data_IF_219235198860
#
_entry.id   IF_219235198860
#
_cell.length_a   1.000
_cell.length_b   1.000
_cell.length_c   1.000
_cell.angle_alpha   90.00
_cell.angle_beta   90.00
_cell.angle_gamma   90.00
#
_symmetry.space_group_name_H-M   'P 1'
#
loop_
_entity.id
_entity.type
_entity.pdbx_description
1 polymer ?
#
# COMPACT_ATOMS: atom_id res chain seq x y z
N UNK A 1 -8.07 -13.52 -6.55
CA UNK A 1 -7.49 -14.92 -6.12
C UNK A 1 -9.12 -15.93 -5.76
N UNK A 2 -8.75 -17.39 -5.73
CA UNK A 2 -10.01 -17.88 -5.61
C UNK A 2 -10.37 -18.32 -3.70
N UNK A 3 -10.73 -17.40 -2.92
CA UNK A 3 -10.41 -17.17 -1.45
C UNK A 3 -11.17 -19.02 -0.87
N UNK A 4 -10.16 -19.21 -0.66
CA UNK A 4 -10.49 -20.63 0.46
C UNK A 4 -11.11 -20.65 1.83
N UNK A 5 -11.69 -19.14 1.91
CA UNK A 5 -11.85 -18.87 3.27
C UNK A 5 -13.74 -19.84 3.37
N UNK A 6 -13.73 -19.76 4.83
CA UNK A 6 -15.13 -20.80 5.57
C UNK A 6 -15.77 -20.07 6.12
N UNK A 7 -15.26 -18.58 6.44
CA UNK A 7 -15.97 -17.50 7.07
C UNK A 7 -16.73 -16.43 6.21
N UNK A 8 -17.81 -15.81 6.65
CA UNK A 8 -18.46 -14.92 6.20
C UNK A 8 -17.44 -13.39 5.96
N UNK A 9 -17.59 -12.87 4.48
CA UNK A 9 -17.04 -12.00 4.09
C UNK A 9 -16.43 -10.61 5.08
N UNK A 10 -17.60 -10.25 5.77
CA UNK A 10 -17.79 -9.84 7.17
C UNK A 10 -16.44 -10.25 8.12
N UNK A 11 -16.81 -11.17 8.30
CA UNK A 11 -15.73 -11.99 9.50
C UNK A 11 -14.25 -11.85 8.59
N UNK A 12 -13.55 -12.22 7.62
CA UNK A 12 -12.91 -12.32 6.85
C UNK A 12 -12.10 -10.78 6.61
N UNK A 13 -13.13 -9.45 6.54
CA UNK A 13 -12.66 -7.82 6.59
C UNK A 13 -12.15 -7.96 8.38
N UNK A 14 -12.84 -8.36 8.96
CA UNK A 14 -12.53 -8.06 10.54
C UNK A 14 -10.93 -8.98 11.18
N UNK A 15 -11.01 -10.17 10.56
CA UNK A 15 -9.83 -10.51 10.85
C UNK A 15 -8.58 -10.15 10.01
N UNK A 16 -8.64 -9.86 9.05
CA UNK A 16 -7.44 -9.73 8.55
C UNK A 16 -7.38 -8.17 8.71
N UNK A 17 -8.15 -7.07 8.96
CA UNK A 17 -7.70 -6.10 10.03
C UNK A 17 -7.09 -6.11 10.97
N UNK A 18 -8.02 -7.01 12.06
CA UNK A 18 -6.75 -7.03 13.16
C UNK A 18 -5.24 -7.84 12.96
N UNK A 19 -5.43 -8.85 12.13
CA UNK A 19 -3.93 -9.33 11.96
C UNK A 19 -2.81 -8.41 10.78
N UNK A 20 -3.65 -7.15 10.21
CA UNK A 20 -2.65 -6.43 9.60
C UNK A 20 -1.73 -5.34 10.84
N UNK A 21 -2.87 -5.05 11.80
CA UNK A 21 -2.57 -4.16 12.63
C UNK A 21 -1.30 -4.99 13.62
N UNK A 22 -1.55 -6.17 13.89
CA UNK A 22 -0.58 -7.53 14.59
C UNK A 22 0.86 -7.38 14.68
N UNK A 23 0.63 -7.53 12.95
CA UNK A 23 1.95 -7.93 11.76
C UNK A 23 2.53 -6.43 12.18
N UNK A 24 2.07 -4.77 11.85
CA UNK A 24 2.55 -4.05 11.52
C UNK A 24 3.19 -3.59 12.94
N UNK A 25 2.48 -4.09 14.29
CA UNK A 25 3.36 -3.57 15.06
C UNK A 25 4.54 -4.29 15.46
N UNK A 26 4.17 -5.88 15.22
CA UNK A 26 5.49 -6.53 15.29
C UNK A 26 7.00 -6.09 13.96
N UNK A 27 6.25 -5.69 13.09
CA UNK A 27 7.49 -4.77 11.90
C UNK A 27 8.14 -3.88 12.62
N UNK A 28 7.49 -2.73 13.60
CA UNK A 28 7.74 -1.63 14.16
C UNK A 28 8.29 -1.98 15.32
N UNK A 29 8.29 -3.09 16.22
CA UNK A 29 8.91 -3.30 17.26
C UNK A 29 10.45 -3.88 16.66
N UNK A 30 10.24 -4.53 15.15
CA UNK A 30 11.74 -5.18 15.13
C UNK A 30 12.60 -3.73 14.50
N UNK A 31 11.92 -2.31 14.42
CA UNK A 31 13.24 -1.43 14.33
C UNK A 31 13.67 -0.44 15.28
N UNK A 32 13.72 -1.62 16.53
CA UNK A 32 14.36 -1.14 17.89
C UNK A 32 15.44 -1.55 18.34
N UNK A 33 15.99 -2.72 17.39
CA UNK A 33 17.22 -3.44 17.82
C UNK A 33 18.11 -4.31 16.34
N UNK A 34 19.77 -5.01 16.98
CA UNK A 34 20.68 -4.83 16.36
C UNK A 34 20.33 -5.95 14.54
N UNK A 35 21.53 -6.16 14.03
CA UNK A 35 21.86 -6.89 12.64
C UNK A 35 20.72 -7.69 12.41
N UNK A 36 20.78 -8.56 13.35
CA UNK A 36 19.79 -9.74 13.68
C UNK A 36 18.34 -9.81 13.33
N UNK A 37 17.65 -8.67 13.84
CA UNK A 37 16.26 -8.12 13.33
C UNK A 37 15.67 -7.45 12.26
N UNK A 38 16.81 -7.33 11.74
CA UNK A 38 16.70 -6.54 10.04
C UNK A 38 16.32 -7.98 9.22
N UNK A 39 16.50 -9.15 9.39
CA UNK A 39 16.02 -10.10 8.43
C UNK A 39 14.48 -10.52 8.98
N UNK A 40 14.19 -10.51 10.00
CA UNK A 40 12.58 -10.60 10.92
C UNK A 40 11.70 -9.34 10.11
N UNK A 41 12.33 -8.12 10.52
CA UNK A 41 11.48 -7.07 9.73
C UNK A 41 11.32 -7.07 8.34
N UNK A 42 12.56 -7.51 7.27
CA UNK A 42 11.36 -7.40 6.26
C UNK A 42 11.05 -8.85 6.00
N UNK A 43 11.08 -10.16 6.61
CA UNK A 43 10.45 -11.17 6.53
C UNK A 43 8.99 -11.21 6.69
N UNK A 44 8.77 -10.23 8.24
CA UNK A 44 7.12 -9.88 8.29
C UNK A 44 6.94 -8.92 7.73
N UNK A 45 7.56 -7.82 6.30
CA UNK A 45 7.16 -7.08 5.78
C UNK A 45 6.94 -7.52 4.97
N UNK A 46 7.07 -8.96 4.43
CA UNK A 46 7.00 -9.44 2.92
C UNK A 46 6.51 -10.31 2.98
N UNK A 47 6.00 -11.29 3.75
CA UNK A 47 5.98 -12.02 3.88
C UNK A 47 4.47 -12.71 4.52
N UNK A 48 3.97 -11.60 5.33
CA UNK A 48 2.79 -11.23 6.60
C UNK A 48 1.83 -10.10 6.29
N UNK A 49 2.40 -9.00 6.16
CA UNK A 49 2.00 -7.31 6.56
C UNK A 49 1.41 -7.31 5.02
N UNK A 50 2.85 -7.40 4.06
CA UNK A 50 1.69 -6.67 2.78
C UNK A 50 1.19 -7.46 1.92
N UNK A 51 0.91 -9.09 1.92
CA UNK A 51 -0.01 -10.10 1.40
C UNK A 51 -1.04 -9.75 2.53
N UNK A 52 -1.57 -9.76 3.67
CA UNK A 52 -2.96 -9.22 4.16
C UNK A 52 -2.95 -8.34 4.19
N UNK A 53 -2.85 -7.07 4.07
CA UNK A 53 -2.73 -5.76 3.65
C UNK A 53 -3.31 -5.90 1.76
N UNK A 54 -2.33 -6.69 1.08
CA UNK A 54 -3.61 -7.01 -0.67
C UNK A 54 -4.77 -7.50 -0.16
N UNK A 55 -4.58 -8.30 0.22
CA UNK A 55 -6.12 -9.38 0.74
C UNK A 55 -6.90 -8.14 0.88
N UNK A 56 -6.84 -7.82 2.55
CA UNK A 56 -7.87 -6.86 3.14
C UNK A 56 -8.00 -5.35 1.96
N UNK A 57 -7.39 -4.70 1.08
CA UNK A 57 -7.63 -3.84 0.23
C UNK A 57 -8.54 -4.16 -1.10
N UNK A 58 -8.16 -5.22 -1.47
CA UNK A 58 -8.80 -6.16 -2.62
C UNK A 58 -9.86 -6.67 -2.41
N UNK A 59 -10.72 -6.87 -1.50
CA UNK A 59 -12.27 -7.42 -0.56
C UNK A 59 -12.54 -5.90 -0.45
N UNK A 60 -12.12 -4.94 0.20
CA UNK A 60 -12.55 -3.46 0.23
C UNK A 60 -13.10 -2.87 -0.91
N UNK A 61 -12.06 -2.42 -2.04
CA UNK A 61 -11.83 -1.40 -2.88
C UNK A 61 -12.30 -2.43 -4.50
N UNK A 62 -13.14 -2.16 -5.38
CA UNK A 62 -13.22 -2.42 -6.18
C UNK A 62 -11.80 -2.60 -7.51
N UNK A 63 -11.90 -3.34 -8.27
CA UNK A 63 -10.56 -3.68 -9.16
C UNK A 63 -10.87 -2.22 -10.29
N UNK A 64 -9.65 -1.36 -10.60
CA UNK A 64 -9.42 -0.39 -11.46
C UNK A 64 -10.10 -1.06 -13.59
N UNK A 65 -10.54 -0.18 -13.71
CA UNK A 65 -11.21 -1.02 -15.13
C UNK A 65 -10.29 -0.23 -15.98
N UNK A 66 -10.38 1.15 -15.35
CA UNK A 66 -10.14 2.36 -16.33
C UNK A 66 -8.29 3.37 -15.52
N UNK A 67 -8.19 4.43 -16.41
CA UNK A 67 -6.94 5.13 -15.77
C UNK A 67 -7.56 5.99 -14.74
N UNK A 68 -8.32 6.58 -14.92
CA UNK A 68 -9.15 7.57 -13.68
C UNK A 68 -9.64 6.52 -12.83
N UNK A 69 -9.80 5.54 -12.65
CA UNK A 69 -10.22 4.39 -11.79
C UNK A 69 -9.02 4.18 -10.88
N UNK A 70 -7.64 3.86 -11.80
CA UNK A 70 -6.46 3.78 -11.29
C UNK A 70 -5.96 4.67 -9.88
N UNK A 71 -6.53 6.17 -10.18
CA UNK A 71 -6.06 7.28 -9.33
C UNK A 71 -6.88 7.02 -8.28
N UNK A 72 -8.21 6.62 -8.93
CA UNK A 72 -9.40 6.72 -7.73
C UNK A 72 -8.31 5.32 -6.67
N UNK A 73 -8.38 4.51 -6.70
CA UNK A 73 -7.90 3.34 -5.99
C UNK A 73 -6.48 3.45 -5.59
N UNK A 74 -5.96 4.28 -6.32
CA UNK A 74 -4.39 4.45 -5.17
C UNK A 74 -4.73 5.33 -4.01
N UNK A 75 -5.70 6.49 -4.52
CA UNK A 75 -5.78 7.39 -3.09
C UNK A 75 -6.83 6.70 -2.04
N UNK A 76 -7.87 5.98 -2.74
CA UNK A 76 -8.38 5.12 -1.66
C UNK A 76 -7.55 3.99 -0.74
N UNK A 77 -6.50 3.25 -2.04
CA UNK A 77 -5.70 2.35 -0.87
C UNK A 77 -5.16 3.15 0.26
N UNK A 78 -4.56 4.16 -0.43
CA UNK A 78 -3.48 5.06 0.28
C UNK A 78 -4.23 5.45 1.95
N UNK A 79 -5.53 6.15 2.04
CA UNK A 79 -5.97 6.58 2.83
C UNK A 79 -6.74 5.04 3.58
N UNK A 80 -7.11 3.77 3.13
CA UNK A 80 -7.42 3.16 3.97
C UNK A 80 -6.02 2.21 4.83
N UNK A 81 -5.47 2.14 3.96
CA UNK A 81 -3.96 1.92 4.65
C UNK A 81 -3.44 2.90 6.04
N UNK A 82 -3.55 4.28 5.24
CA UNK A 82 -3.62 4.76 6.74
C UNK A 82 -4.31 4.80 7.81
N UNK A 83 -5.51 5.01 7.52
CA UNK A 83 -6.46 5.24 8.52
C UNK A 83 -6.32 3.39 9.34
N UNK A 84 -6.63 1.90 8.93
CA UNK A 84 -6.21 1.22 9.36
C UNK A 84 -4.81 0.86 9.96
N UNK A 85 -3.85 1.48 9.39
CA UNK A 85 -2.22 1.23 10.48
C UNK A 85 -1.87 2.72 11.37
N UNK A 86 -2.70 3.76 11.51
CA UNK A 86 -2.31 4.77 11.72
C UNK A 86 -2.70 4.60 13.42
N UNK A 87 -1.80 4.50 14.33
CA UNK A 87 -2.14 4.77 15.49
C UNK A 87 -0.77 6.01 16.58
N UNK A 88 -1.21 6.60 17.23
CA UNK A 88 -0.78 8.10 17.82
C UNK A 88 0.44 7.84 18.09
N UNK A 89 1.13 6.86 18.29
CA UNK A 89 2.64 6.21 17.97
C UNK A 89 2.98 5.55 17.22
N UNK A 90 2.42 5.52 15.90
CA UNK A 90 3.28 5.16 14.66
C UNK A 90 3.82 6.26 13.74
N UNK A 91 4.93 5.85 13.48
CA UNK A 91 5.58 6.58 12.44
C UNK A 91 5.42 6.78 11.48
N UNK A 92 4.60 7.47 10.70
CA UNK A 92 5.01 8.21 9.39
C UNK A 92 5.97 7.23 8.58
N UNK A 93 7.36 7.23 8.50
CA UNK A 93 7.90 6.95 7.83
C UNK A 93 7.97 4.98 7.82
N UNK A 94 7.63 4.38 8.56
CA UNK A 94 7.10 3.01 8.79
C UNK A 94 5.65 2.90 6.92
N UNK A 95 4.98 3.96 7.86
CA UNK A 95 3.62 3.43 6.41
C UNK A 95 4.14 3.80 5.39
N UNK A 96 4.72 5.09 4.73
CA UNK A 96 5.64 5.16 3.82
C UNK A 96 6.11 4.12 3.21
N UNK A 97 7.05 3.18 4.12
CA UNK A 97 7.35 1.81 3.67
C UNK A 97 6.53 0.81 3.18
N UNK A 98 5.30 0.57 3.78
CA UNK A 98 4.45 -0.24 3.59
C UNK A 98 3.98 -0.28 2.49
N UNK A 99 3.38 1.39 2.28
CA UNK A 99 2.47 1.52 0.92
C UNK A 99 3.30 1.88 -0.60
N UNK A 100 4.84 2.05 -0.15
CA UNK A 100 6.10 1.43 -1.03
C UNK A 100 5.52 0.26 -1.82
N UNK A 101 6.13 -0.98 -0.33
CA UNK A 101 5.74 -2.28 -0.96
C UNK A 101 4.85 -2.65 -1.33
N UNK A 102 3.56 -2.17 -0.97
CA UNK A 102 2.13 -2.42 -1.74
C UNK A 102 2.04 -1.70 -3.45
N UNK A 103 2.83 -1.25 -2.66
CA UNK A 103 2.70 -0.75 -4.54
C UNK A 103 3.70 -1.18 -5.84
N UNK A 104 4.29 -1.86 -5.08
CA UNK A 104 5.54 -2.48 -5.87
C UNK A 104 5.39 -4.36 -5.46
N UNK A 105 3.97 -4.22 -5.28
CA UNK A 105 3.40 -6.33 -5.09
C UNK A 105 2.28 -6.04 -5.48
N UNK A 106 1.24 -5.14 -5.60
CA UNK A 106 0.01 -5.32 -6.11
C UNK A 106 -0.14 -5.29 -7.78
N UNK A 107 -0.86 -6.56 -8.05
CA UNK A 107 -0.57 -6.76 -9.05
C UNK A 107 -1.74 -5.92 -9.92
N UNK A 108 -2.84 -5.50 -9.31
CA UNK A 108 -3.70 -4.24 -9.71
C UNK A 108 -3.43 -3.21 -10.69
N UNK A 109 -2.15 -2.21 -9.77
CA UNK A 109 -1.64 -1.52 -10.23
C UNK A 109 -0.60 -2.16 -11.12
N UNK A 110 0.39 -3.03 -11.41
CA UNK A 110 0.82 -3.42 -12.30
C UNK A 110 0.64 -3.80 -13.65
N UNK A 111 -0.61 -4.34 -13.43
CA UNK A 111 -1.44 -4.84 -14.87
C UNK A 111 -2.01 -3.53 -15.31
N UNK A 112 -2.90 -3.18 -14.87
CA UNK A 112 -3.29 -1.36 -14.90
C UNK A 112 -2.14 -0.74 -15.86
N UNK A 113 -0.84 -0.59 -15.06
CA UNK A 113 -0.07 0.37 -15.27
C UNK A 113 0.60 -0.20 -16.84
N UNK A 114 0.67 -1.49 -16.78
CA UNK A 114 1.76 -2.27 -18.38
C UNK A 114 0.52 -1.92 -19.38
N UNK A 115 -0.77 -2.56 -19.23
CA UNK A 115 -1.60 -1.82 -20.12
C UNK A 115 -1.76 -0.71 -20.43
N UNK A 116 -2.03 -0.02 -19.53
CA UNK A 116 -2.31 1.57 -20.50
C UNK A 116 -0.78 2.20 -20.72
N UNK A 117 0.07 1.59 -20.49
CA UNK A 117 1.70 2.38 -20.97
C UNK A 117 1.13 1.71 -22.91
N UNK A 118 1.09 0.61 -22.69
CA UNK A 118 0.51 -0.02 -24.44
C UNK A 118 0.07 1.47 -25.72
N UNK A 119 -0.49 2.11 -25.18
CA UNK A 119 -1.12 3.35 -25.86
C UNK A 119 -0.53 4.98 -25.56
N UNK A 120 0.70 4.69 -24.84
CA UNK A 120 1.32 5.70 -25.39
C UNK A 120 3.03 5.53 -24.62
N UNK A 121 4.18 5.72 -25.55
CA UNK A 121 5.24 5.87 -25.42
C UNK A 121 6.09 7.16 -24.14
N UNK A 122 6.25 7.06 -23.22
CA UNK A 122 6.28 8.26 -22.14
C UNK A 122 7.78 7.61 -21.52
N UNK A 123 8.55 8.64 -21.99
CA UNK A 123 10.12 8.69 -21.25
C UNK A 123 9.51 8.50 -19.63
N UNK A 124 10.93 8.27 -19.09
CA UNK A 124 11.02 7.99 -17.18
C UNK A 124 11.11 8.89 -16.80
N UNK A 125 10.85 10.38 -17.44
CA UNK A 125 11.06 11.50 -16.61
C UNK A 125 9.86 12.02 -16.10
N UNK A 126 8.83 11.14 -15.71
CA UNK A 126 7.48 11.76 -15.31
C UNK A 126 7.04 11.33 -14.24
N UNK A 127 7.97 11.00 -13.39
CA UNK A 127 7.71 10.46 -11.84
C UNK A 127 8.16 12.00 -10.75
N UNK A 128 7.89 13.11 -11.33
CA UNK A 128 8.20 14.16 -10.24
C UNK A 128 6.76 14.40 -9.56
N UNK A 129 5.37 13.91 -10.42
CA UNK A 129 4.67 14.35 -9.21
C UNK A 129 4.09 13.09 -8.65
N UNK A 130 4.55 12.23 -8.14
CA UNK A 130 4.51 10.57 -7.58
C UNK A 130 5.46 11.00 -6.44
N UNK A 131 6.77 11.70 -6.49
CA UNK A 131 7.34 11.99 -5.31
C UNK A 131 7.13 13.10 -4.37
N UNK A 132 6.20 14.16 -4.85
CA UNK A 132 5.91 15.48 -3.93
C UNK A 132 4.26 15.19 -4.32
N UNK A 133 3.64 14.69 -3.11
CA UNK A 133 2.13 14.87 -3.11
C UNK A 133 1.34 16.18 -4.35
N UNK A 134 0.83 16.05 -5.28
CA UNK A 134 -0.08 16.71 -6.20
C UNK A 134 0.03 18.51 -4.98
N UNK A 135 -0.61 18.37 -4.17
CA UNK A 135 -0.66 19.53 -3.08
C UNK A 135 1.12 20.44 -2.91
N UNK A 136 1.83 19.65 -2.60
CA UNK A 136 3.07 20.13 -2.59
C UNK A 136 4.14 20.28 -3.92
N UNK A 137 3.63 19.83 -4.76
CA UNK A 137 4.02 20.65 -6.19
C UNK A 137 3.54 21.50 -6.21
N UNK A 138 2.23 22.02 -6.75
CA UNK A 138 1.41 23.36 -6.48
C UNK A 138 2.20 24.11 -6.02
N UNK A 139 2.26 23.91 -4.62
CA UNK A 139 2.61 24.96 -3.45
C UNK A 139 4.07 25.49 -3.78
N UNK A 140 5.08 24.45 -4.78
CA UNK A 140 6.20 25.03 -4.97
C UNK A 140 6.35 25.80 -6.23
N UNK A 141 5.14 25.83 -6.95
CA UNK A 141 4.74 26.20 -8.56
C UNK A 141 4.42 27.50 -8.42
N UNK A 142 3.61 27.41 -7.33
CA UNK A 142 2.81 28.58 -6.63
C UNK A 142 3.33 29.84 -6.14
N UNK A 143 5.00 29.48 -5.53
CA UNK A 143 5.84 30.17 -5.11
C UNK A 143 5.07 31.94 -4.27
N UNK A 144 4.46 31.46 -3.45
CA UNK A 144 4.90 32.61 -1.91
C UNK A 144 5.88 32.44 -1.12
#
# INVERSE_FOLDING_TARGET
MNSTWTLSEQEQLTYLEAMAVQHFACYESHAYSERQHHWARAATLKNNLVPILLEYIHLKLDRPTNTLGLIAYRQQKQRLVTETLHEPTTSRRHINTVLKKLASSDEWEQIAGAALIGEGHVNDELDLANLFGLRELMNWATGE
#
